data_IF_709603472358
#
_entry.id   IF_709603472358
#
_cell.length_a   1.000
_cell.length_b   1.000
_cell.length_c   1.000
_cell.angle_alpha   90.00
_cell.angle_beta   90.00
_cell.angle_gamma   90.00
#
_symmetry.space_group_name_H-M   'P 1'
#
loop_
_entity.id
_entity.type
_entity.pdbx_description
1 polymer ?
#
# COMPACT_ATOMS: atom_id res chain seq x y z
N UNK A 1 22.10 3.49 -10.89
CA UNK A 1 20.97 4.03 -10.77
C UNK A 1 19.39 3.55 -10.54
N UNK A 2 19.19 3.63 -11.92
CA UNK A 2 17.67 2.81 -11.79
C UNK A 2 17.38 1.59 -10.62
N UNK A 3 18.60 0.29 -10.27
CA UNK A 3 18.68 -0.30 -9.59
C UNK A 3 18.56 -0.46 -8.45
N UNK A 4 19.06 0.38 -7.63
CA UNK A 4 19.62 0.84 -6.44
C UNK A 4 17.75 1.99 -6.14
N UNK A 5 17.72 2.66 -6.72
CA UNK A 5 16.70 3.61 -6.52
C UNK A 5 15.21 2.68 -6.65
N UNK A 6 15.50 1.52 -6.70
CA UNK A 6 14.47 0.94 -7.00
C UNK A 6 14.25 -0.30 -5.93
N UNK A 7 15.42 -0.46 -5.34
CA UNK A 7 15.90 -1.20 -4.21
C UNK A 7 15.90 -1.40 -2.58
N UNK A 8 16.02 0.66 -2.93
CA UNK A 8 15.70 1.65 -1.65
C UNK A 8 13.95 1.97 -1.62
N UNK A 9 13.23 1.74 -2.98
CA UNK A 9 12.14 1.80 -2.51
C UNK A 9 11.31 0.81 -2.18
N UNK A 10 11.84 -0.71 -2.65
CA UNK A 10 11.44 -1.70 -2.07
C UNK A 10 11.33 -2.45 -0.41
N UNK A 11 12.64 -1.63 -0.04
CA UNK A 11 12.83 -1.61 1.41
C UNK A 11 12.03 -0.62 2.36
N UNK A 12 11.90 0.86 1.88
CA UNK A 12 10.95 1.21 2.30
C UNK A 12 9.48 0.72 2.31
N UNK A 13 8.98 0.34 1.03
CA UNK A 13 7.95 -0.34 1.07
C UNK A 13 7.54 -1.47 2.16
N UNK A 14 8.42 -2.32 2.24
CA UNK A 14 8.30 -3.60 3.01
C UNK A 14 8.30 -2.70 4.89
N UNK A 15 9.26 -1.80 5.23
CA UNK A 15 9.05 -1.28 6.04
C UNK A 15 7.75 -0.82 6.82
N UNK A 16 6.86 -0.04 5.54
CA UNK A 16 5.92 0.42 5.71
C UNK A 16 4.69 -0.65 5.83
N UNK A 17 4.77 -1.49 5.28
CA UNK A 17 4.14 -3.16 5.09
C UNK A 17 4.49 -3.59 6.66
N UNK A 18 5.43 -3.99 7.07
CA UNK A 18 5.51 -4.35 9.02
C UNK A 18 5.27 -2.96 9.90
N UNK A 19 5.06 -1.99 9.64
CA UNK A 19 4.84 -0.90 10.25
C UNK A 19 3.08 -0.79 10.15
N UNK A 20 2.63 -0.65 9.32
CA UNK A 20 0.98 -0.92 9.35
C UNK A 20 0.31 -1.87 9.94
N UNK A 21 1.09 -3.56 9.97
CA UNK A 21 0.59 -4.60 10.66
C UNK A 21 0.86 -4.66 12.00
N UNK A 22 2.29 -3.85 12.34
CA UNK A 22 2.36 -3.55 13.59
C UNK A 22 1.01 -2.72 14.54
N UNK A 23 0.42 -1.59 13.84
CA UNK A 23 -0.16 -0.91 14.12
C UNK A 23 -1.71 -1.24 14.54
N UNK A 24 -1.75 -1.69 12.94
CA UNK A 24 -3.49 -2.71 13.06
C UNK A 24 -3.53 -3.88 13.82
N UNK A 25 -2.51 -4.96 13.99
CA UNK A 25 -3.13 -6.15 14.90
C UNK A 25 -2.34 -5.60 16.17
N UNK A 26 -1.64 -4.92 16.80
CA UNK A 26 -0.92 -4.92 18.35
C UNK A 26 -2.31 -3.80 18.66
N UNK A 27 -2.15 -2.62 18.18
CA UNK A 27 -2.19 -1.20 18.63
C UNK A 27 -3.75 -1.23 18.47
N UNK A 28 -4.72 -1.87 17.81
CA UNK A 28 -5.73 -1.44 17.02
C UNK A 28 -6.56 -0.46 16.37
N UNK A 29 -5.25 0.16 16.09
CA UNK A 29 -5.57 1.58 15.24
C UNK A 29 -5.29 1.34 14.08
N UNK A 30 -5.75 1.95 13.16
CA UNK A 30 -5.53 1.70 10.95
C UNK A 30 -3.70 2.42 11.55
N UNK A 31 -3.53 2.74 10.42
CA UNK A 31 -2.12 3.29 9.96
C UNK A 31 -2.21 4.71 10.57
N UNK A 32 -1.16 4.95 11.41
CA UNK A 32 -0.77 5.74 12.44
C UNK A 32 -0.02 6.78 11.59
N UNK A 33 -1.51 7.47 10.99
CA UNK A 33 -1.38 8.50 9.70
C UNK A 33 -2.58 9.10 9.08
N UNK A 34 -2.35 10.39 8.87
CA UNK A 34 -3.82 10.84 8.57
C UNK A 34 -4.33 10.05 7.37
N UNK A 35 -6.01 10.07 7.53
CA UNK A 35 -7.02 9.46 6.57
C UNK A 35 -6.98 9.62 5.49
N UNK A 36 -6.55 11.11 4.96
CA UNK A 36 -6.49 11.60 4.12
C UNK A 36 -4.92 11.21 2.89
N UNK A 37 -3.71 10.79 3.91
CA UNK A 37 -2.72 9.98 3.30
C UNK A 37 -3.16 8.92 3.03
N UNK A 38 -3.85 8.16 4.13
CA UNK A 38 -4.22 6.51 3.38
C UNK A 38 -5.12 6.48 2.00
N UNK A 39 -5.68 7.43 1.91
CA UNK A 39 -7.01 7.48 0.50
C UNK A 39 -6.04 8.17 -0.31
N UNK A 40 -4.97 8.93 -0.36
CA UNK A 40 -4.25 9.50 -1.46
C UNK A 40 -3.46 7.73 -1.66
N UNK A 41 -2.78 7.01 -0.66
CA UNK A 41 -2.21 5.96 -0.69
C UNK A 41 -3.00 5.15 -1.93
N UNK A 42 -4.22 4.82 -1.45
CA UNK A 42 -5.60 3.50 -2.11
C UNK A 42 -5.50 4.21 -3.22
N UNK A 43 -5.44 5.00 -3.85
CA UNK A 43 -5.60 5.91 -5.42
C UNK A 43 -4.19 5.62 -5.62
N UNK A 44 -3.26 5.50 -5.54
CA UNK A 44 -1.51 5.11 -5.98
C UNK A 44 -1.78 3.86 -6.48
N UNK A 45 -2.53 3.08 -5.32
CA UNK A 45 -2.37 1.69 -5.70
C UNK A 45 -3.52 1.42 -6.99
N UNK A 46 -4.52 1.95 -6.96
CA UNK A 46 -5.53 1.68 -8.02
C UNK A 46 -4.91 2.12 -9.16
N UNK A 47 -3.85 3.08 -9.71
CA UNK A 47 -3.35 3.84 -10.83
C UNK A 47 -2.46 2.71 -11.10
N UNK A 48 -1.54 2.32 -10.36
CA UNK A 48 -0.82 1.56 -10.46
C UNK A 48 -1.78 0.05 -10.99
N UNK A 49 -2.62 -0.60 -9.90
CA UNK A 49 -3.54 -1.91 -10.83
C UNK A 49 -3.84 -1.38 -12.20
N UNK A 50 -4.20 0.10 -12.76
CA UNK A 50 -4.76 0.18 -13.85
C UNK A 50 -3.96 0.75 -14.90
N UNK A 51 -2.58 0.73 -14.27
CA UNK A 51 -1.57 0.76 -15.44
C UNK A 51 -0.64 -0.66 -15.69
N UNK A 52 -0.58 -1.21 -15.00
CA UNK A 52 -0.51 -2.61 -15.51
C UNK A 52 -1.55 -3.73 -15.98
N UNK A 53 -2.54 -3.27 -15.27
CA UNK A 53 -3.34 -4.18 -16.22
C UNK A 53 -3.36 -4.25 -17.84
N UNK A 54 -3.24 -2.59 -18.41
CA UNK A 54 -3.04 -2.86 -19.62
C UNK A 54 -1.94 -3.31 -20.41
N UNK A 55 -0.29 -3.30 -19.55
CA UNK A 55 0.77 -4.32 -19.70
C UNK A 55 0.26 -5.43 -19.40
N UNK A 56 -0.79 -6.14 -19.06
CA UNK A 56 -1.15 -7.65 -18.91
C UNK A 56 -0.12 -8.23 -17.84
N UNK A 57 0.44 -7.27 -16.77
CA UNK A 57 1.27 -7.46 -15.56
C UNK A 57 0.22 -7.68 -14.64
N UNK A 58 0.06 -8.98 -14.41
CA UNK A 58 -1.28 -9.90 -13.33
C UNK A 58 -1.20 -9.67 -12.33
N UNK A 59 0.30 -10.33 -11.92
CA UNK A 59 1.03 -10.05 -10.72
C UNK A 59 0.81 -8.74 -10.28
N UNK A 60 1.15 -7.72 -10.95
CA UNK A 60 0.97 -6.82 -10.23
C UNK A 60 -0.12 -5.86 -9.86
N UNK A 61 -1.11 -6.14 -10.88
CA UNK A 61 -2.34 -5.96 -10.69
C UNK A 61 -3.16 -6.30 -9.31
N UNK A 62 -2.74 -8.05 -9.34
CA UNK A 62 -3.55 -8.57 -8.43
C UNK A 62 -2.96 -8.18 -6.63
N UNK A 63 -1.39 -7.53 -6.51
CA UNK A 63 -0.99 -7.03 -5.28
C UNK A 63 -1.50 -5.18 -5.45
N UNK A 64 -1.71 -4.75 -6.18
CA UNK A 64 -2.19 -3.48 -6.35
C UNK A 64 -3.62 -3.98 -5.58
N UNK A 65 -4.82 -4.68 -5.94
CA UNK A 65 -5.66 -4.84 -5.27
C UNK A 65 -5.43 -5.10 -3.99
N UNK A 66 -5.08 -6.02 -3.42
CA UNK A 66 -4.59 -6.44 -2.05
C UNK A 66 -4.13 -5.05 -1.22
N UNK A 67 -3.20 -4.09 -2.02
CA UNK A 67 -2.56 -2.90 -1.60
C UNK A 67 -4.00 -1.79 -1.43
N UNK A 68 -5.05 -1.96 -2.36
CA UNK A 68 -6.54 -1.03 -1.63
C UNK A 68 -7.45 -1.50 -0.74
N UNK A 69 -7.26 -2.96 -1.08
CA UNK A 69 -8.24 -3.89 0.07
C UNK A 69 -7.64 -3.30 2.05
N UNK A 70 -6.05 -3.59 2.17
CA UNK A 70 -5.46 -3.52 3.24
C UNK A 70 -5.52 -2.37 3.66
N UNK A 71 -5.35 -1.07 2.32
CA UNK A 71 -5.73 0.53 3.17
C UNK A 71 -7.32 0.62 3.32
N UNK A 72 -8.13 0.51 2.72
CA UNK A 72 -9.36 0.09 2.93
C UNK A 72 -9.50 -0.26 4.15
N UNK A 73 -9.48 -1.29 4.79
CA UNK A 73 -9.67 -2.17 6.18
C UNK A 73 -8.72 -0.95 7.07
N UNK A 74 -7.79 -0.39 6.84
CA UNK A 74 -6.87 0.60 7.79
C UNK A 74 -8.06 1.45 7.85
N UNK A 75 -8.26 2.34 6.75
CA UNK A 75 -9.14 3.63 6.86
C UNK A 75 -10.61 2.92 8.22
N UNK A 76 -11.55 2.03 7.87
CA UNK A 76 -12.49 1.32 8.61
C UNK A 76 -12.00 1.44 9.90
N UNK A 77 -10.86 0.60 10.69
CA UNK A 77 -10.20 0.52 11.74
C UNK A 77 -9.64 1.85 12.12
N UNK A 78 -9.75 3.13 11.49
CA UNK A 78 -8.96 4.44 12.11
C UNK A 78 -10.02 5.05 12.16
N UNK A 79 -11.52 4.76 11.61
CA UNK A 79 -12.35 5.84 12.33
C UNK A 79 -13.48 4.91 13.13
#
# INVERSE_FOLDING_TARGET
>A
MKKIVSTSLLILFLLFISYSIYTMIIKKDGIDSPIWFQVILGLCFLLVGISNYQQKRYWVVITSIFGVIFVSASIIISV
#
